data_IF_493308797673
#
_entry.id   IF_493308797673
#
_cell.length_a   1.000
_cell.length_b   1.000
_cell.length_c   1.000
_cell.angle_alpha   90.00
_cell.angle_beta   90.00
_cell.angle_gamma   90.00
#
_symmetry.space_group_name_H-M   'P 1'
#
loop_
_entity.id
_entity.type
_entity.pdbx_description
1 polymer ?
#
# COMPACT_ATOMS: atom_id res chain seq x y z
N UNK A 1 27.53 -53.51 15.86
CA UNK A 1 26.08 -53.07 16.29
C UNK A 1 26.92 -51.24 16.97
N UNK A 2 26.33 -50.29 15.88
CA UNK A 2 26.87 -49.02 16.44
C UNK A 2 25.71 -48.51 15.99
N UNK A 3 24.64 -48.09 16.49
CA UNK A 3 23.75 -47.32 15.83
C UNK A 3 22.45 -46.64 16.74
N UNK A 4 22.75 -46.32 18.21
CA UNK A 4 21.94 -45.40 18.73
C UNK A 4 22.90 -45.21 20.24
N UNK A 5 22.72 -43.95 20.33
CA UNK A 5 22.20 -42.68 20.67
C UNK A 5 22.88 -41.10 20.57
N UNK A 6 23.13 -40.56 19.55
CA UNK A 6 23.85 -39.23 19.44
C UNK A 6 22.55 -38.45 19.92
N UNK A 7 21.90 -38.29 21.37
CA UNK A 7 21.12 -37.14 21.52
C UNK A 7 21.78 -35.97 21.34
N UNK A 8 21.49 -35.34 20.49
CA UNK A 8 22.08 -33.72 19.81
C UNK A 8 21.83 -32.88 20.47
N UNK A 9 22.48 -32.49 21.79
CA UNK A 9 22.18 -31.92 22.62
C UNK A 9 21.38 -29.93 21.70
N UNK A 10 20.93 -29.73 22.17
CA UNK A 10 20.21 -28.82 21.25
C UNK A 10 21.16 -27.37 21.91
N UNK A 11 21.61 -26.39 21.14
CA UNK A 11 22.17 -25.46 21.73
C UNK A 11 21.20 -24.41 22.61
N UNK A 12 21.31 -24.13 23.90
CA UNK A 12 20.96 -23.60 24.68
C UNK A 12 20.12 -22.28 24.35
N UNK A 13 18.51 -22.32 23.73
CA UNK A 13 17.67 -21.06 23.58
C UNK A 13 16.89 -21.61 22.59
N UNK A 14 17.02 -22.61 22.03
CA UNK A 14 16.15 -23.13 20.67
C UNK A 14 15.17 -24.24 21.62
N UNK A 15 14.04 -23.91 21.43
CA UNK A 15 12.84 -24.89 21.71
C UNK A 15 12.62 -26.11 20.96
N UNK A 16 12.83 -27.49 20.89
CA UNK A 16 12.32 -28.40 20.32
C UNK A 16 10.91 -28.15 19.65
N UNK A 17 10.76 -28.47 18.70
CA UNK A 17 9.45 -28.15 17.86
C UNK A 17 8.66 -29.64 17.89
N UNK A 18 7.07 -29.22 17.69
CA UNK A 18 6.50 -30.60 17.43
C UNK A 18 5.59 -30.08 16.55
N UNK A 19 4.54 -31.41 16.18
CA UNK A 19 3.84 -31.26 14.69
C UNK A 19 2.51 -30.69 15.19
N UNK A 20 2.31 -29.87 16.07
CA UNK A 20 1.05 -29.34 16.45
C UNK A 20 1.62 -27.69 16.27
N UNK A 21 3.11 -27.51 16.25
CA UNK A 21 3.81 -26.12 15.69
C UNK A 21 3.57 -25.66 14.64
N UNK A 22 2.59 -26.53 13.64
CA UNK A 22 3.02 -25.92 12.50
C UNK A 22 2.11 -24.61 12.09
N UNK A 23 1.27 -23.99 12.69
CA UNK A 23 1.09 -22.41 12.62
C UNK A 23 1.96 -21.40 12.95
N UNK A 24 1.96 -21.99 14.28
CA UNK A 24 3.22 -20.82 14.35
C UNK A 24 4.77 -20.87 13.89
N UNK A 25 4.78 -21.86 13.19
CA UNK A 25 6.31 -21.93 12.63
C UNK A 25 6.26 -22.11 10.83
N UNK A 26 4.76 -21.46 10.53
CA UNK A 26 4.35 -21.70 9.23
C UNK A 26 5.52 -21.25 8.26
N UNK A 27 6.28 -20.23 8.62
CA UNK A 27 6.58 -19.25 7.71
C UNK A 27 7.96 -19.56 7.75
N UNK A 28 8.69 -20.05 8.74
CA UNK A 28 10.08 -21.13 8.78
C UNK A 28 10.02 -22.43 7.71
N UNK A 29 8.78 -22.87 7.74
CA UNK A 29 8.45 -24.61 7.18
C UNK A 29 8.43 -24.10 5.59
N UNK A 30 7.63 -22.62 4.98
CA UNK A 30 7.59 -21.82 3.60
C UNK A 30 9.10 -21.79 3.30
N UNK A 31 10.22 -21.07 3.64
CA UNK A 31 11.12 -20.76 3.83
C UNK A 31 12.37 -22.02 2.97
N UNK A 32 11.78 -23.32 4.25
CA UNK A 32 12.68 -24.32 4.39
C UNK A 32 12.00 -25.17 2.98
N UNK A 33 10.93 -25.16 2.71
CA UNK A 33 10.43 -25.84 1.54
C UNK A 33 10.77 -25.41 -0.01
N UNK A 34 11.23 -24.21 0.14
CA UNK A 34 12.06 -23.24 -1.24
C UNK A 34 13.33 -24.15 -0.97
N UNK A 35 14.20 -23.71 0.03
CA UNK A 35 15.79 -23.87 0.14
C UNK A 35 15.91 -25.17 -0.35
N UNK A 36 15.14 -26.18 0.33
CA UNK A 36 15.33 -27.65 0.39
C UNK A 36 14.91 -28.63 -0.88
N UNK A 37 13.90 -27.51 -1.35
CA UNK A 37 12.82 -28.87 -2.45
C UNK A 37 12.51 -27.95 -3.36
N UNK A 38 12.65 -26.82 -3.22
CA UNK A 38 11.97 -25.63 -4.39
C UNK A 38 10.17 -25.79 -4.67
N UNK A 39 9.30 -25.99 -3.58
CA UNK A 39 8.69 -26.36 -3.73
C UNK A 39 7.47 -25.50 -3.15
N UNK A 40 6.36 -25.02 -3.70
CA UNK A 40 5.61 -23.80 -3.44
C UNK A 40 4.39 -24.95 -2.64
N UNK A 41 4.19 -23.68 -1.77
CA UNK A 41 2.96 -24.12 -0.34
C UNK A 41 1.52 -24.52 -1.43
N UNK A 42 1.50 -23.67 -2.56
CA UNK A 42 0.16 -24.20 -3.31
C UNK A 42 0.66 -25.04 -4.27
N UNK A 43 1.11 -25.80 -4.22
CA UNK A 43 1.58 -27.23 -4.65
C UNK A 43 1.51 -28.26 -4.17
N UNK A 44 1.22 -28.10 -2.76
CA UNK A 44 1.51 -29.11 -1.73
C UNK A 44 -0.03 -29.23 -1.12
N UNK A 45 -0.52 -30.87 -0.95
CA UNK A 45 -1.83 -31.24 -0.53
C UNK A 45 -1.37 -31.16 0.99
N UNK A 46 -2.72 -30.91 1.63
CA UNK A 46 -2.67 -30.44 3.30
C UNK A 46 -1.76 -31.92 3.86
N UNK A 47 -2.00 -33.25 3.46
CA UNK A 47 -1.30 -34.23 3.80
C UNK A 47 -0.12 -33.83 3.62
N UNK A 48 0.22 -34.11 2.03
CA UNK A 48 1.69 -33.81 1.81
C UNK A 48 3.11 -32.64 2.50
N UNK A 49 2.31 -31.49 2.83
CA UNK A 49 2.85 -30.28 3.81
C UNK A 49 3.15 -30.96 4.83
N UNK A 50 1.91 -31.92 5.72
CA UNK A 50 2.19 -32.37 7.31
C UNK A 50 3.25 -33.24 6.89
N UNK A 51 3.80 -34.02 6.05
CA UNK A 51 5.27 -35.12 5.89
C UNK A 51 6.37 -34.28 6.14
N UNK A 52 6.24 -33.40 4.79
CA UNK A 52 7.39 -32.39 4.82
C UNK A 52 7.35 -31.73 6.31
N UNK A 53 6.76 -31.16 6.78
CA UNK A 53 6.69 -30.74 8.05
C UNK A 53 7.14 -31.47 8.97
N UNK A 54 6.98 -33.30 8.98
CA UNK A 54 7.80 -34.06 9.64
C UNK A 54 9.29 -33.83 9.08
N UNK A 55 9.66 -34.01 8.72
CA UNK A 55 11.19 -33.97 7.97
C UNK A 55 11.38 -32.48 8.41
N UNK A 56 11.42 -31.46 8.68
CA UNK A 56 10.91 -30.19 8.92
C UNK A 56 11.32 -29.91 10.47
N UNK A 57 10.66 -31.17 11.36
CA UNK A 57 11.00 -30.94 12.60
C UNK A 57 11.98 -31.87 13.13
N UNK A 58 12.32 -32.63 12.04
CA UNK A 58 13.35 -33.71 12.20
C UNK A 58 14.99 -33.35 11.93
N UNK A 59 14.77 -32.13 10.77
CA UNK A 59 15.83 -31.54 11.00
C UNK A 59 16.21 -30.23 11.62
N UNK A 60 15.05 -29.43 12.01
CA UNK A 60 15.01 -28.46 13.22
C UNK A 60 15.78 -28.95 14.66
N UNK A 61 14.78 -30.21 14.86
CA UNK A 61 15.65 -31.11 16.20
C UNK A 61 17.41 -31.09 16.15
N UNK A 62 17.93 -31.72 15.04
CA UNK A 62 18.86 -31.95 14.80
C UNK A 62 19.90 -30.72 14.64
N UNK A 63 19.56 -29.67 14.37
CA UNK A 63 20.16 -28.18 14.26
C UNK A 63 21.09 -28.15 12.74
N UNK A 64 20.31 -28.64 11.20
CA UNK A 64 20.97 -29.02 10.19
C UNK A 64 20.12 -27.69 9.46
N UNK A 65 19.25 -27.40 9.95
CA UNK A 65 19.06 -26.37 9.34
C UNK A 65 19.73 -24.61 9.24
N UNK A 66 20.36 -23.89 8.44
CA UNK A 66 20.86 -22.11 8.57
C UNK A 66 20.39 -21.40 9.88
N UNK A 67 21.17 -21.02 11.10
CA UNK A 67 20.58 -19.94 11.77
C UNK A 67 19.71 -19.24 11.36
N UNK A 68 19.31 -18.48 10.11
CA UNK A 68 18.50 -17.87 9.67
C UNK A 68 16.89 -18.01 10.19
N UNK A 69 16.84 -19.90 10.45
CA UNK A 69 15.39 -20.40 10.80
C UNK A 69 15.22 -20.52 12.08
N UNK A 70 16.62 -20.15 12.73
CA UNK A 70 16.00 -20.15 14.35
C UNK A 70 16.49 -18.40 15.06
N UNK A 71 16.16 -17.72 14.34
CA UNK A 71 16.01 -16.44 14.49
C UNK A 71 14.48 -16.26 14.83
N UNK A 72 13.84 -16.73 13.94
CA UNK A 72 12.54 -16.04 13.80
C UNK A 72 12.01 -15.36 12.71
N UNK A 73 12.11 -15.50 11.43
CA UNK A 73 11.19 -15.04 10.37
C UNK A 73 10.48 -14.91 10.35
N UNK A 74 9.84 -13.62 9.86
CA UNK A 74 7.94 -13.06 10.39
C UNK A 74 7.74 -13.94 8.61
N UNK A 75 6.15 -13.93 8.60
CA UNK A 75 5.55 -14.25 7.26
C UNK A 75 5.58 -12.19 6.25
N UNK A 76 6.09 -11.28 7.04
CA UNK A 76 6.09 -10.39 6.49
C UNK A 76 7.39 -9.63 6.30
N UNK A 77 8.57 -10.80 6.28
CA UNK A 77 9.39 -10.76 5.44
C UNK A 77 9.96 -11.79 4.47
N UNK A 78 8.72 -12.43 3.94
CA UNK A 78 8.59 -12.98 2.83
C UNK A 78 7.99 -12.20 1.94
N UNK A 79 8.73 -12.05 0.61
CA UNK A 79 7.79 -11.42 -0.51
C UNK A 79 7.07 -12.42 -0.84
N UNK A 80 5.89 -11.78 -1.40
CA UNK A 80 4.51 -12.02 -1.47
C UNK A 80 4.96 -13.18 -2.73
N UNK A 81 5.81 -13.07 -3.39
CA UNK A 81 6.38 -13.84 -4.59
C UNK A 81 7.24 -15.21 -4.76
N UNK A 82 7.75 -15.15 -2.82
CA UNK A 82 8.24 -16.15 -2.51
C UNK A 82 7.40 -17.00 -1.99
N UNK A 83 5.80 -16.58 -1.61
CA UNK A 83 4.78 -17.97 -1.33
C UNK A 83 4.18 -18.11 -1.98
N UNK A 84 4.33 -18.36 -3.25
CA UNK A 84 2.58 -18.28 -4.34
C UNK A 84 3.98 -18.08 -5.74
N UNK A 85 4.03 -19.37 -7.04
CA UNK A 85 4.49 -19.15 -7.86
C UNK A 85 3.62 -18.02 -9.09
N UNK A 86 2.50 -17.79 -8.43
CA UNK A 86 1.76 -16.96 -9.40
C UNK A 86 2.37 -15.17 -9.20
N UNK A 87 3.13 -15.22 -10.30
CA UNK A 87 3.43 -13.83 -10.52
C UNK A 87 2.62 -12.80 -11.33
N UNK A 88 2.21 -12.35 -10.61
CA UNK A 88 0.97 -10.90 -11.28
C UNK A 88 2.22 -10.06 -11.78
N UNK A 89 2.22 -10.53 -13.61
CA UNK A 89 2.23 -10.53 -14.47
C UNK A 89 2.34 -8.84 -15.25
N UNK A 90 1.57 -7.97 -14.39
CA UNK A 90 1.06 -7.04 -14.72
C UNK A 90 1.20 -5.43 -13.77
N UNK A 91 2.27 -5.67 -13.14
CA UNK A 91 2.56 -4.94 -11.80
C UNK A 91 4.32 -4.46 -11.93
N UNK A 92 4.38 -3.64 -13.01
CA UNK A 92 5.59 -2.75 -13.21
C UNK A 92 5.55 -1.67 -12.12
N UNK A 93 5.43 -2.32 -10.71
CA UNK A 93 5.26 -1.04 -9.82
C UNK A 93 7.58 -1.37 -9.18
N UNK A 94 7.50 -0.48 -9.48
CA UNK A 94 9.31 -0.17 -8.39
C UNK A 94 9.20 -0.91 -6.88
N UNK A 95 10.21 -2.15 -7.31
CA UNK A 95 10.51 -2.81 -6.09
C UNK A 95 10.54 -2.46 -4.53
N UNK A 96 11.24 -1.04 -5.02
CA UNK A 96 11.55 -0.23 -3.98
C UNK A 96 10.48 0.75 -2.96
N UNK A 97 9.73 0.89 -4.13
CA UNK A 97 8.43 1.55 -3.70
C UNK A 97 7.22 0.75 -2.88
N UNK A 98 7.34 -0.83 -3.34
CA UNK A 98 6.82 -1.67 -2.67
C UNK A 98 7.16 -2.14 -0.92
N UNK A 99 8.49 -2.02 -1.04
CA UNK A 99 8.98 -2.03 -0.20
C UNK A 99 8.84 -1.31 1.26
N UNK A 100 8.73 -0.19 0.53
CA UNK A 100 8.55 1.35 1.59
C UNK A 100 6.83 1.05 1.81
N UNK A 101 5.93 0.86 0.95
CA UNK A 101 4.65 0.97 1.58
C UNK A 101 4.53 -0.58 2.25
N UNK A 102 5.27 -1.29 2.34
CA UNK A 102 5.48 -2.51 3.06
C UNK A 102 5.43 -2.45 4.72
N UNK A 103 6.96 -1.66 4.38
CA UNK A 103 7.32 -1.05 5.91
C UNK A 103 6.37 -0.01 6.37
N UNK A 104 6.05 0.64 5.89
CA UNK A 104 4.60 1.90 6.48
C UNK A 104 3.53 0.60 7.00
N UNK A 105 3.20 -0.09 5.83
CA UNK A 105 1.66 -0.73 6.44
C UNK A 105 2.83 -1.70 7.98
N UNK A 106 3.47 -2.57 7.99
CA UNK A 106 3.82 -3.23 8.73
C UNK A 106 4.22 -1.75 10.19
N UNK A 107 5.21 -1.05 9.86
CA UNK A 107 5.05 0.15 10.93
C UNK A 107 3.67 0.37 11.70
N UNK A 108 2.55 0.53 10.74
CA UNK A 108 1.26 0.78 11.08
C UNK A 108 0.36 -0.30 11.97
N UNK A 109 0.74 -1.26 11.51
CA UNK A 109 -0.26 -2.36 12.33
C UNK A 109 0.75 -3.10 13.15
N UNK A 110 1.97 -3.02 13.39
CA UNK A 110 2.89 -3.89 14.31
C UNK A 110 4.03 -2.90 15.46
N UNK A 111 2.96 -2.08 15.99
CA UNK A 111 3.54 -0.76 16.70
C UNK A 111 4.34 -1.90 17.88
N UNK A 112 4.00 -2.80 18.51
CA UNK A 112 4.28 -3.84 19.23
C UNK A 112 5.98 -4.04 19.17
N UNK A 113 5.97 -4.57 17.86
CA UNK A 113 7.37 -5.10 17.71
C UNK A 113 8.49 -4.06 17.09
N UNK A 114 8.04 -2.88 16.93
CA UNK A 114 8.49 -1.68 15.94
C UNK A 114 9.56 -1.25 17.57
N UNK A 115 8.39 -1.03 18.76
CA UNK A 115 9.13 -0.63 19.83
C UNK A 115 9.81 -1.66 20.52
N UNK A 116 10.03 -2.65 20.38
CA UNK A 116 10.40 -4.36 20.95
C UNK A 116 11.85 -3.99 20.64
N UNK A 117 11.72 -3.96 18.35
CA UNK A 117 13.16 -4.31 18.37
C UNK A 117 14.15 -2.96 18.64
N UNK A 118 13.31 -1.54 18.73
CA UNK A 118 14.43 -0.56 19.39
C UNK A 118 14.52 -0.57 20.93
N UNK A 119 14.46 -1.54 21.46
CA UNK A 119 14.82 -1.88 22.59
C UNK A 119 15.69 -2.81 22.98
N UNK A 120 15.40 -3.69 21.50
CA UNK A 120 16.92 -4.74 21.57
C UNK A 120 18.02 -4.24 20.79
N UNK A 121 17.45 -3.72 20.10
CA UNK A 121 19.01 -2.79 19.23
C UNK A 121 19.70 -1.40 19.98
N UNK A 122 19.57 -1.25 21.21
CA UNK A 122 20.08 -0.44 22.25
C UNK A 122 20.59 -1.35 23.20
N UNK A 123 20.99 -2.47 22.64
CA UNK A 123 21.48 -3.26 23.62
C UNK A 123 23.13 -3.77 23.40
N UNK A 124 23.87 -2.63 23.53
CA UNK A 124 25.88 -3.23 23.81
C UNK A 124 26.63 -3.60 22.12
N UNK A 125 26.85 -2.29 22.21
CA UNK A 125 28.48 -2.22 20.98
C UNK A 125 28.73 -1.03 21.70
N UNK A 126 30.15 -1.60 22.26
CA UNK A 126 30.77 0.02 22.37
C UNK A 126 32.04 -0.52 21.35
N UNK A 127 31.48 0.86 20.35
CA UNK A 127 32.22 0.99 18.87
C UNK A 127 32.58 2.79 19.47
N UNK A 128 33.62 3.19 19.67
CA UNK A 128 33.83 4.58 20.21
C UNK A 128 33.59 5.66 19.16
N UNK A 129 32.40 6.54 19.38
CA UNK A 129 32.04 7.42 18.56
C UNK A 129 33.12 8.32 17.89
N UNK A 130 33.26 7.97 16.44
CA UNK A 130 33.78 8.75 15.25
C UNK A 130 33.96 10.42 15.93
N UNK A 131 34.53 11.23 15.93
CA UNK A 131 34.19 12.57 16.14
C UNK A 131 34.04 13.47 14.77
N UNK A 132 32.56 13.75 14.67
CA UNK A 132 32.11 14.71 13.83
C UNK A 132 32.37 16.02 14.31
N UNK A 133 33.78 16.87 12.90
CA UNK A 133 33.94 17.99 13.01
C UNK A 133 33.27 18.65 12.64
N UNK A 134 31.89 19.36 13.28
CA UNK A 134 30.72 20.24 13.74
C UNK A 134 30.73 21.01 14.89
N UNK A 135 30.00 22.15 15.29
CA UNK A 135 29.38 22.04 16.25
C UNK A 135 28.54 21.16 17.24
N UNK A 136 29.27 20.74 18.40
CA UNK A 136 28.51 19.41 19.15
C UNK A 136 27.27 19.98 19.46
N UNK A 137 26.17 19.02 19.63
CA UNK A 137 25.06 19.46 20.14
C UNK A 137 24.82 18.81 21.38
N UNK A 138 25.02 19.36 22.38
CA UNK A 138 25.10 18.81 24.16
C UNK A 138 24.38 17.68 24.39
N UNK A 139 24.88 16.67 24.87
CA UNK A 139 24.24 15.46 24.99
C UNK A 139 22.82 15.54 26.25
N UNK A 140 21.87 14.82 25.75
CA UNK A 140 20.83 14.58 26.02
C UNK A 140 20.66 14.03 27.63
N UNK A 141 21.03 14.85 29.16
CA UNK A 141 20.59 14.36 30.08
C UNK A 141 19.41 13.99 30.39
N UNK A 142 18.67 12.86 30.74
CA UNK A 142 17.32 12.08 30.79
C UNK A 142 16.27 12.94 30.82
N UNK A 143 15.91 11.38 29.95
CA UNK A 143 14.13 11.28 29.66
C UNK A 143 13.53 11.29 31.21
N UNK A 144 12.91 12.37 31.56
CA UNK A 144 12.12 13.43 31.75
C UNK A 144 11.29 14.58 31.74
N UNK A 145 11.43 15.07 30.88
CA UNK A 145 11.20 16.64 30.92
C UNK A 145 11.19 16.85 29.52
N UNK A 146 10.52 16.33 28.85
CA UNK A 146 10.40 16.59 27.22
C UNK A 146 8.93 17.09 27.11
N UNK A 147 8.34 17.64 27.94
CA UNK A 147 7.04 18.25 28.16
C UNK A 147 7.12 19.68 28.28
N UNK A 148 8.67 20.27 28.75
CA UNK A 148 7.99 21.49 28.86
C UNK A 148 8.86 22.62 27.61
N UNK A 149 9.80 21.77 27.15
CA UNK A 149 10.19 22.92 25.88
C UNK A 149 9.45 22.49 24.59
N UNK A 150 7.96 22.32 24.57
CA UNK A 150 7.58 22.61 23.41
C UNK A 150 7.11 24.59 23.38
N UNK A 151 7.79 24.95 21.91
CA UNK A 151 7.37 26.30 22.16
C UNK A 151 5.98 26.58 22.23
N UNK A 152 5.99 27.87 22.20
CA UNK A 152 4.27 28.17 22.32
C UNK A 152 3.74 27.82 20.30
N UNK A 153 4.49 28.31 19.94
CA UNK A 153 3.96 27.92 18.26
C UNK A 153 3.86 26.69 17.90
N UNK A 154 4.32 25.43 18.91
CA UNK A 154 4.80 23.92 18.42
C UNK A 154 3.39 23.53 19.29
N UNK A 155 3.00 24.31 20.09
CA UNK A 155 1.78 23.82 21.05
C UNK A 155 0.45 24.12 20.39
N UNK A 156 0.84 25.47 19.92
CA UNK A 156 -0.41 26.27 19.10
C UNK A 156 -0.72 25.01 17.98
N UNK A 157 0.67 24.79 16.84
CA UNK A 157 0.13 23.82 15.44
C UNK A 157 -0.21 22.54 16.27
N UNK A 158 -0.09 22.13 17.39
CA UNK A 158 -0.74 20.62 17.59
C UNK A 158 -2.08 20.98 18.40
N UNK A 159 -2.48 21.75 19.10
CA UNK A 159 -3.89 22.04 19.08
C UNK A 159 -4.42 22.34 17.92
N UNK A 160 -4.25 22.93 16.69
CA UNK A 160 -5.07 23.23 15.60
C UNK A 160 -4.82 21.78 15.05
N UNK A 161 -3.82 21.06 14.80
CA UNK A 161 -3.90 19.62 14.18
C UNK A 161 -5.08 18.84 15.19
N UNK A 162 -4.87 19.15 16.16
CA UNK A 162 -6.01 18.62 17.00
C UNK A 162 -7.53 18.70 16.76
N UNK A 163 -8.06 20.12 16.81
CA UNK A 163 -9.28 20.57 16.24
C UNK A 163 -9.53 19.84 14.71
N UNK A 164 -8.28 20.48 13.78
CA UNK A 164 -8.80 19.75 13.04
C UNK A 164 -8.94 17.85 12.81
N UNK A 165 -8.50 17.24 13.34
CA UNK A 165 -8.65 15.78 13.51
C UNK A 165 -10.21 15.79 14.34
N UNK A 166 -10.65 16.51 15.15
CA UNK A 166 -11.83 16.37 15.81
C UNK A 166 -12.91 16.85 14.52
N UNK A 167 -12.98 18.08 14.19
CA UNK A 167 -14.00 18.31 13.02
C UNK A 167 -14.09 17.25 12.40
N UNK A 168 -12.54 16.40 11.36
CA UNK A 168 -13.03 15.39 10.76
C UNK A 168 -13.80 13.97 11.38
N UNK A 169 -13.38 14.27 12.74
CA UNK A 169 -14.21 12.66 13.20
C UNK A 169 -15.47 13.06 13.65
N UNK A 170 -15.68 14.47 13.79
CA UNK A 170 -17.17 14.89 13.60
C UNK A 170 -18.26 14.86 12.64
N UNK A 171 -17.21 15.26 11.25
CA UNK A 171 -18.12 14.85 9.93
C UNK A 171 -17.97 13.39 9.70
N UNK A 172 -17.39 12.55 9.94
CA UNK A 172 -17.38 11.43 9.48
C UNK A 172 -18.51 10.95 10.27
N UNK A 173 -18.75 11.25 11.59
CA UNK A 173 -19.90 10.44 12.88
C UNK A 173 -20.92 10.91 12.00
N UNK A 174 -21.16 12.29 11.78
CA UNK A 174 -22.32 12.86 11.24
C UNK A 174 -22.79 11.87 9.95
N UNK A 175 -21.73 11.88 8.99
CA UNK A 175 -22.28 11.24 7.88
C UNK A 175 -22.28 9.71 8.00
N UNK A 176 -21.57 8.92 8.90
CA UNK A 176 -22.58 7.43 9.71
C UNK A 176 -23.53 7.79 9.56
N UNK A 177 -24.41 8.71 10.90
CA UNK A 177 -25.42 8.76 11.17
C UNK A 177 -26.11 8.99 10.01
N UNK A 178 -26.07 10.06 9.13
CA UNK A 178 -26.83 9.81 8.43
C UNK A 178 -27.18 9.10 6.83
N UNK A 179 -26.16 8.32 7.34
CA UNK A 179 -26.52 6.97 6.14
C UNK A 179 -26.98 5.89 6.69
N UNK A 180 -27.18 5.96 8.43
CA UNK A 180 -28.08 4.95 8.61
C UNK A 180 -29.39 5.44 9.05
N UNK A 181 -29.60 6.92 9.16
CA UNK A 181 -30.48 7.59 9.65
C UNK A 181 -31.53 7.99 7.61
N UNK A 182 -30.55 8.07 7.09
CA UNK A 182 -31.60 7.67 5.52
C UNK A 182 -31.55 6.30 4.82
N UNK A 183 -32.05 6.17 4.29
CA UNK A 183 -32.13 4.97 3.43
C UNK A 183 -31.62 4.88 1.88
N UNK A 184 -30.46 4.44 1.81
CA UNK A 184 -29.68 5.59 0.04
C UNK A 184 -30.37 3.95 -1.30
N UNK A 185 -30.93 4.38 -2.33
CA UNK A 185 -31.02 3.69 -3.20
C UNK A 185 -29.33 3.55 -3.44
N UNK A 186 -29.19 1.93 -3.46
CA UNK A 186 -27.69 1.28 -3.34
C UNK A 186 -27.57 0.47 -4.68
N UNK A 187 -26.27 1.20 -5.19
CA UNK A 187 -26.54 0.70 -6.35
C UNK A 187 -24.66 1.24 -6.59
N UNK A 188 -23.75 0.54 -7.66
CA UNK A 188 -22.33 1.44 -8.13
C UNK A 188 -22.89 2.59 -9.30
N UNK A 189 -23.99 2.72 -9.78
CA UNK A 189 -23.86 3.58 -10.48
C UNK A 189 -24.41 5.02 -10.03
N UNK A 190 -25.20 4.56 -8.65
CA UNK A 190 -25.20 5.56 -7.59
C UNK A 190 -23.95 6.44 -6.84
N UNK A 191 -23.53 5.67 -6.35
CA UNK A 191 -22.14 5.73 -5.95
C UNK A 191 -21.19 6.67 -7.04
N UNK A 192 -21.60 6.55 -8.27
CA UNK A 192 -20.68 7.52 -9.33
C UNK A 192 -21.26 8.65 -9.30
N UNK A 193 -22.63 8.66 -9.38
CA UNK A 193 -23.46 10.09 -9.73
C UNK A 193 -23.65 10.95 -7.82
N UNK A 194 -23.12 10.31 -6.94
CA UNK A 194 -22.85 10.69 -5.85
C UNK A 194 -21.84 11.13 -6.27
N UNK A 195 -20.36 10.77 -6.54
CA UNK A 195 -18.93 11.30 -6.70
C UNK A 195 -19.17 12.30 -7.99
N UNK A 196 -19.57 12.04 -8.69
CA UNK A 196 -19.99 13.27 -9.88
C UNK A 196 -20.59 14.45 -9.56
N UNK A 197 -21.55 13.92 -8.91
CA UNK A 197 -22.59 15.65 -8.31
C UNK A 197 -21.32 16.21 -7.25
N UNK A 198 -21.17 15.33 -6.18
CA UNK A 198 -20.07 16.12 -5.49
C UNK A 198 -18.69 16.73 -5.79
N UNK A 199 -17.96 16.26 -6.91
CA UNK A 199 -16.89 17.07 -7.83
C UNK A 199 -17.46 18.31 -8.29
N UNK A 200 -18.84 17.83 -9.07
CA UNK A 200 -19.74 19.04 -10.00
C UNK A 200 -19.78 20.11 -8.90
N UNK A 201 -20.32 19.70 -7.49
CA UNK A 201 -20.71 20.68 -6.76
C UNK A 201 -19.49 21.67 -6.30
N UNK A 202 -18.38 20.98 -5.89
CA UNK A 202 -16.88 21.19 -5.84
C UNK A 202 -16.69 22.59 -6.97
N UNK A 203 -16.84 22.19 -7.96
CA UNK A 203 -16.49 22.53 -9.32
C UNK A 203 -17.46 24.00 -9.35
N UNK A 204 -18.69 23.78 -9.16
CA UNK A 204 -19.31 24.69 -9.48
C UNK A 204 -19.59 26.15 -8.67
N UNK A 205 -19.72 25.53 -7.19
CA UNK A 205 -19.42 26.08 -5.27
C UNK A 205 -17.77 26.57 -5.01
N UNK A 206 -16.64 25.99 -6.13
CA UNK A 206 -15.69 27.35 -6.59
C UNK A 206 -16.09 28.54 -6.72
N UNK A 207 -16.91 28.80 -5.62
CA UNK A 207 -17.32 30.95 -5.78
C UNK A 207 -16.16 31.65 -5.54
N UNK A 208 -15.91 32.72 -6.02
CA UNK A 208 -14.82 33.66 -5.83
C UNK A 208 -14.68 33.65 -4.37
N UNK A 209 -14.65 32.86 -3.61
CA UNK A 209 -14.49 33.01 -1.96
C UNK A 209 -13.46 32.46 -1.84
N UNK A 210 -11.97 32.90 -2.46
CA UNK A 210 -11.05 32.46 -1.67
C UNK A 210 -10.68 32.97 -0.59
N UNK A 211 -10.87 32.14 0.42
CA UNK A 211 -10.57 32.80 2.02
C UNK A 211 -8.62 33.06 1.57
N UNK A 212 -8.39 33.49 0.83
CA UNK A 212 -6.92 34.26 0.71
C UNK A 212 -6.47 34.84 2.35
N UNK A 213 -5.67 33.85 2.51
CA UNK A 213 -4.93 34.31 3.93
C UNK A 213 -4.73 35.51 4.27
N UNK A 214 -5.20 36.46 5.42
CA UNK A 214 -5.08 37.69 5.30
C UNK A 214 -3.77 38.43 5.37
N UNK A 215 -2.36 37.80 5.19
CA UNK A 215 -1.47 37.52 5.03
C UNK A 215 -0.99 37.81 3.33
N UNK A 216 -2.05 37.70 2.48
CA UNK A 216 -2.06 37.64 0.92
C UNK A 216 -2.96 38.32 0.97
N UNK A 217 -3.63 39.12 1.53
CA UNK A 217 -4.75 40.08 1.52
C UNK A 217 -4.47 41.57 1.90
N UNK A 218 -3.82 41.32 2.62
CA UNK A 218 -2.68 42.72 3.13
C UNK A 218 -1.39 42.94 2.61
N UNK A 219 -1.17 43.05 1.39
CA UNK A 219 -0.02 42.76 0.63
C UNK A 219 1.27 43.04 1.62
N UNK A 220 1.37 42.23 1.62
CA UNK A 220 2.58 41.78 2.64
C UNK A 220 3.94 41.83 1.25
N UNK A 221 4.76 43.22 0.83
CA UNK A 221 5.78 42.73 -0.41
C UNK A 221 6.96 42.60 0.03
N UNK A 222 6.86 40.97 0.26
CA UNK A 222 8.29 40.71 1.13
C UNK A 222 8.58 39.69 -0.74
N UNK A 223 9.94 40.35 -1.25
CA UNK A 223 10.39 39.88 -1.88
C UNK A 223 10.26 38.23 -2.09
N UNK A 224 10.81 37.81 -1.02
CA UNK A 224 10.64 36.03 -0.21
C UNK A 224 9.34 35.38 -1.05
N UNK A 225 8.13 36.11 -0.89
CA UNK A 225 6.73 35.44 -1.15
C UNK A 225 6.47 35.68 -2.82
N UNK A 226 6.98 36.90 -3.47
CA UNK A 226 7.16 37.57 -4.73
C UNK A 226 8.03 35.66 -5.26
N UNK A 227 8.68 35.32 -4.73
CA UNK A 227 10.12 34.25 -5.53
C UNK A 227 9.17 33.17 -5.17
N UNK A 228 8.60 32.46 -4.11
CA UNK A 228 7.77 31.63 -3.84
C UNK A 228 6.70 31.46 -4.92
N UNK A 229 5.80 32.71 -4.94
CA UNK A 229 4.74 32.21 -5.93
C UNK A 229 4.97 32.29 -7.28
N UNK A 230 5.84 32.57 -7.70
CA UNK A 230 6.72 32.14 -9.39
C UNK A 230 7.12 30.91 -9.13
N UNK A 231 7.54 30.47 -8.26
CA UNK A 231 8.10 28.78 -7.82
C UNK A 231 7.01 28.36 -7.86
N UNK A 232 5.66 28.11 -7.41
CA UNK A 232 4.66 27.50 -7.05
C UNK A 232 4.04 27.66 -8.40
N UNK A 233 3.89 28.55 -9.14
CA UNK A 233 3.23 28.62 -10.45
C UNK A 233 4.33 27.80 -11.46
N UNK A 234 5.18 27.94 -11.26
CA UNK A 234 5.94 26.89 -12.71
C UNK A 234 6.07 25.91 -12.32
N UNK A 235 5.64 25.21 -10.68
CA UNK A 235 5.55 23.51 -10.05
C UNK A 235 3.88 23.33 -10.79
N UNK A 236 3.58 24.11 -10.71
CA UNK A 236 1.54 23.57 -10.92
C UNK A 236 1.65 23.72 -12.28
N UNK A 237 2.16 24.72 -13.02
CA UNK A 237 2.19 24.63 -14.60
C UNK A 237 2.64 23.30 -15.05
N UNK A 238 4.04 22.69 -14.67
CA UNK A 238 4.73 21.12 -15.12
C UNK A 238 3.70 19.98 -14.64
N UNK A 239 2.84 20.34 -13.32
CA UNK A 239 2.20 18.88 -13.18
C UNK A 239 0.88 19.50 -14.40
N UNK A 240 0.11 20.51 -14.58
CA UNK A 240 -1.09 20.98 -15.57
C UNK A 240 -0.71 20.21 -16.88
N UNK A 241 0.32 20.18 -17.20
CA UNK A 241 0.98 19.90 -18.76
C UNK A 241 1.48 18.85 -18.48
N UNK A 242 1.76 18.02 -17.75
CA UNK A 242 2.08 16.41 -17.54
C UNK A 242 0.61 15.62 -17.36
N UNK A 243 -0.68 16.08 -16.51
CA UNK A 243 -1.79 15.65 -16.72
C UNK A 243 -2.53 16.28 -17.86
N UNK A 244 -2.11 17.33 -18.51
CA UNK A 244 -2.87 17.45 -19.89
C UNK A 244 -1.87 16.29 -20.72
N UNK A 245 -0.92 16.10 -20.84
CA UNK A 245 -0.46 15.37 -21.85
C UNK A 245 -1.11 14.22 -21.41
N UNK A 246 -1.48 13.87 -20.54
CA UNK A 246 -1.42 12.47 -20.18
C UNK A 246 -3.01 12.30 -20.41
N UNK A 247 -3.43 13.15 -20.63
CA UNK A 247 -5.41 13.22 -20.77
C UNK A 247 -4.89 13.18 -22.41
N UNK A 248 -4.02 13.84 -22.87
CA UNK A 248 -4.14 14.02 -24.52
C UNK A 248 -4.39 12.53 -24.94
N UNK A 249 -3.12 11.42 -24.32
CA UNK A 249 -2.60 10.21 -24.69
C UNK A 249 -3.73 9.52 -24.47
N UNK A 250 -4.20 9.48 -23.59
CA UNK A 250 -5.52 8.96 -23.24
C UNK A 250 -6.74 9.11 -23.99
N UNK A 251 -7.00 10.40 -24.53
CA UNK A 251 -8.07 10.69 -25.41
C UNK A 251 -7.79 10.04 -26.66
N UNK A 252 -6.33 10.28 -27.60
CA UNK A 252 -5.74 9.93 -28.77
C UNK A 252 -6.31 8.33 -28.65
N UNK A 253 -5.62 7.36 -27.56
CA UNK A 253 -6.39 5.88 -27.44
C UNK A 253 -7.80 5.84 -27.67
N UNK A 254 -8.59 6.71 -26.73
CA UNK A 254 -9.86 6.54 -27.06
C UNK A 254 -10.41 6.68 -28.76
N UNK A 255 -9.68 7.91 -29.19
CA UNK A 255 -10.01 7.93 -30.42
C UNK A 255 -9.80 6.88 -31.58
N UNK A 256 -8.87 6.34 -31.37
CA UNK A 256 -8.75 4.87 -32.14
C UNK A 256 -9.44 4.19 -32.20
N UNK A 257 -10.05 3.44 -30.25
CA UNK A 257 -10.55 2.68 -30.46
C UNK A 257 -12.51 3.19 -31.36
N UNK A 258 -12.74 4.14 -31.18
CA UNK A 258 -13.79 4.93 -31.45
C UNK A 258 -13.99 4.90 -33.36
N UNK A 259 -12.49 5.18 -34.20
CA UNK A 259 -12.35 5.15 -35.46
C UNK A 259 -12.37 3.93 -35.72
N UNK A 260 -12.14 2.78 -35.16
CA UNK A 260 -11.58 1.32 -35.46
C UNK A 260 -13.81 0.94 -35.42
N UNK A 261 -14.32 1.20 -34.26
CA UNK A 261 -15.73 0.67 -34.08
C UNK A 261 -16.63 1.29 -35.32
N UNK A 262 -16.44 2.91 -35.92
CA UNK A 262 -16.88 3.52 -36.94
C UNK A 262 -17.21 3.11 -38.10
N UNK A 263 -15.53 2.57 -38.65
CA UNK A 263 -15.31 1.34 -39.23
C UNK A 263 -15.93 0.37 -39.59
N UNK A 264 -16.14 -0.54 -38.65
CA UNK A 264 -16.96 -1.60 -38.25
C UNK A 264 -18.14 -1.59 -38.11
N UNK A 265 -18.71 -0.40 -37.79
CA UNK A 265 -20.11 0.42 -38.12
C UNK A 265 -20.63 0.70 -39.03
N UNK A 266 -19.45 0.87 -40.22
CA UNK A 266 -19.98 1.48 -41.72
C UNK A 266 -19.74 -0.07 -42.62
N UNK A 267 -18.81 -0.83 -42.16
CA UNK A 267 -19.02 -2.18 -43.13
C UNK A 267 -20.63 -3.11 -41.96
N UNK A 268 -20.75 -2.91 -41.18
CA UNK A 268 -22.30 -3.36 -40.77
C UNK A 268 -23.08 -2.64 -41.48
N UNK A 269 -23.43 -1.40 -41.44
CA UNK A 269 -24.31 -0.74 -42.86
C UNK A 269 -23.96 -0.94 -44.08
N UNK A 270 -23.06 -0.91 -44.92
CA UNK A 270 -22.89 -1.64 -45.88
C UNK A 270 -23.07 -2.68 -45.94
N UNK A 271 -23.18 -3.54 -45.03
CA UNK A 271 -23.67 -5.02 -45.84
C UNK A 271 -24.85 -5.04 -45.45
N UNK A 272 -25.62 -4.27 -44.46
CA UNK A 272 -27.26 -4.29 -44.09
C UNK A 272 -27.39 -3.34 -45.59
N UNK A 273 -27.09 -2.48 -46.20
CA UNK A 273 -27.35 -1.87 -47.14
C UNK A 273 -27.48 -2.62 -48.28
N UNK A 274 -26.75 -3.61 -48.50
CA UNK A 274 -26.27 -4.62 -49.34
C UNK A 274 -28.04 -5.78 -49.30
N UNK A 275 -28.20 -6.20 -47.88
CA UNK A 275 -29.10 -7.30 -47.73
C UNK A 275 -30.53 -6.49 -48.35
N UNK A 276 -30.59 -5.03 -47.72
CA UNK A 276 -31.81 -3.81 -48.49
C UNK A 276 -32.00 -3.81 -49.91
N UNK A 277 -31.02 -4.11 -51.02
CA UNK A 277 -31.07 -3.80 -52.03
C UNK A 277 -30.92 -5.14 -52.80
N UNK A 278 -30.72 -6.38 -51.68
CA UNK A 278 -30.22 -7.86 -52.65
C UNK A 278 -32.31 -8.00 -52.07
N UNK A 279 -32.73 -7.54 -51.58
CA UNK A 279 -34.14 -7.94 -51.62
C UNK A 279 -34.80 -9.03 -50.35
N UNK A 280 -34.12 -8.98 -49.68
CA UNK A 280 -34.20 -10.33 -48.15
C UNK A 280 -34.63 -10.08 -47.02
N UNK A 281 -35.58 -9.53 -46.98
CA UNK A 281 -36.55 -9.47 -45.37
C UNK A 281 -36.44 -10.53 -44.79
N UNK A 282 -35.63 -11.18 -43.68
CA UNK A 282 -35.16 -12.35 -43.37
C UNK A 282 -36.31 -12.68 -41.89
N UNK A 283 -37.25 -11.49 -42.00
CA UNK A 283 -38.31 -11.44 -41.09
C UNK A 283 -39.64 -11.35 -41.51
N UNK A 284 -40.08 -11.58 -42.69
CA UNK A 284 -41.47 -11.88 -43.05
C UNK A 284 -41.84 -13.24 -43.58
N UNK A 285 -42.41 -13.56 -42.42
CA UNK A 285 -43.11 -14.36 -42.77
C UNK A 285 -44.63 -14.21 -42.75
N UNK A 286 -45.41 -14.11 -43.35
CA UNK A 286 -47.11 -13.83 -43.79
C UNK A 286 -47.38 -15.12 -43.19
N UNK A 287 -48.45 -15.57 -42.30
CA UNK A 287 -49.11 -16.44 -41.87
C UNK A 287 -50.75 -16.47 -42.71
N UNK A 288 -51.18 -17.47 -42.97
CA UNK A 288 -52.23 -17.84 -44.22
C UNK A 288 -52.15 -18.20 -45.45
#
# INVERSE_FOLDING_TARGET
>A
SDSEDALTKLPKGITPISEDDYFSKSAEFRTWLREKKDKFFDELSSEQSRRYFKKFVSAWNKYKLNKKYYDGMRSSQLTSSETTRYKWKHLKINQDELETIKNSVDRQTNVKFASEVQLRSSGIRNDKPKKIIGPSMPPVRGSADYNEDMDQEDKERYERALRKKDRKNFQATREMVLDELVPKATGKEALIEKKRARNSYYRKEASPDIELNESDLMGGDDYESRAQKRSKETRDQRKRDYNAEKAASMKEKVNAYHSKEQETLEMFRQMAEQQRKAGGGLWGQPNS
#
